data_IF_857991715016
#
_entry.id   IF_857991715016
#
_cell.length_a   1.000
_cell.length_b   1.000
_cell.length_c   1.000
_cell.angle_alpha   90.00
_cell.angle_beta   90.00
_cell.angle_gamma   90.00
#
_symmetry.space_group_name_H-M   'P 1'
#
loop_
_entity.id
_entity.type
_entity.pdbx_description
1 polymer ?
#
# COMPACT_ATOMS: atom_id res chain seq x y z
N UNK A 1 19.51 -44.33 -23.65
CA UNK A 1 18.12 -44.21 -23.41
C UNK A 1 18.43 -43.18 -22.26
N UNK A 2 18.97 -43.25 -21.31
CA UNK A 2 18.43 -42.30 -20.33
C UNK A 2 18.85 -41.21 -20.11
N UNK A 3 20.05 -40.57 -20.73
CA UNK A 3 20.58 -39.14 -21.39
C UNK A 3 19.67 -38.18 -22.02
N UNK A 4 18.57 -39.06 -22.84
CA UNK A 4 17.76 -38.26 -23.51
C UNK A 4 16.40 -37.71 -22.75
N UNK A 5 15.99 -38.74 -21.49
CA UNK A 5 15.39 -38.53 -20.55
C UNK A 5 15.75 -37.52 -19.76
N UNK A 6 16.94 -37.19 -19.35
CA UNK A 6 17.80 -36.87 -18.26
C UNK A 6 17.51 -35.51 -19.03
N UNK A 7 18.12 -34.75 -20.21
CA UNK A 7 17.82 -33.42 -21.40
C UNK A 7 16.21 -32.86 -21.26
N UNK A 8 15.28 -33.83 -21.49
CA UNK A 8 14.54 -33.71 -21.46
C UNK A 8 13.65 -33.16 -19.91
N UNK A 9 13.88 -33.90 -19.16
CA UNK A 9 13.22 -33.42 -17.82
C UNK A 9 13.96 -31.97 -17.40
N UNK A 10 15.38 -31.95 -17.64
CA UNK A 10 15.90 -30.74 -17.47
C UNK A 10 14.97 -29.68 -18.41
N UNK A 11 15.04 -29.18 -19.54
CA UNK A 11 13.89 -28.73 -20.29
C UNK A 11 12.88 -28.24 -20.15
N UNK A 12 12.09 -29.04 -19.41
CA UNK A 12 11.04 -29.13 -18.73
C UNK A 12 11.01 -28.18 -17.34
N UNK A 13 11.93 -28.94 -16.42
CA UNK A 13 11.87 -27.71 -15.32
C UNK A 13 12.32 -26.31 -15.69
N UNK A 14 13.29 -26.16 -16.07
CA UNK A 14 13.89 -24.68 -16.77
C UNK A 14 12.59 -23.86 -17.61
N UNK A 15 11.54 -24.54 -18.33
CA UNK A 15 10.62 -23.90 -19.33
C UNK A 15 9.49 -24.12 -17.78
N UNK A 16 9.28 -24.17 -16.40
CA UNK A 16 8.33 -24.17 -15.76
C UNK A 16 8.61 -22.82 -14.63
N UNK A 17 9.48 -22.19 -15.10
CA UNK A 17 9.51 -20.58 -14.26
C UNK A 17 8.36 -19.55 -14.43
N UNK A 18 7.61 -20.08 -13.61
CA UNK A 18 6.14 -18.95 -13.08
C UNK A 18 6.52 -17.93 -12.51
N UNK A 19 7.00 -16.49 -13.31
CA UNK A 19 7.13 -15.25 -12.48
C UNK A 19 5.61 -14.69 -11.80
N UNK A 20 5.91 -14.86 -10.36
CA UNK A 20 4.66 -14.12 -9.63
C UNK A 20 4.56 -12.35 -9.87
N UNK A 21 3.43 -11.63 -10.47
CA UNK A 21 3.46 -10.59 -10.97
C UNK A 21 2.66 -10.04 -9.59
N UNK A 22 2.60 -8.97 -9.02
CA UNK A 22 1.82 -8.29 -8.52
C UNK A 22 1.53 -6.92 -8.75
N UNK A 23 0.09 -6.82 -9.71
CA UNK A 23 -0.33 -5.68 -10.07
C UNK A 23 -0.39 -4.51 -9.06
N UNK A 24 0.44 -3.32 -9.35
CA UNK A 24 0.14 -2.24 -8.36
C UNK A 24 -0.63 -1.21 -9.09
N UNK A 25 -1.66 -0.62 -8.25
CA UNK A 25 -2.95 0.32 -8.42
C UNK A 25 -2.59 1.72 -8.01
N UNK A 26 -2.71 2.79 -8.76
CA UNK A 26 -2.57 3.94 -9.06
C UNK A 26 -3.54 4.45 -7.80
N UNK A 27 -2.95 5.20 -6.45
CA UNK A 27 -3.85 6.01 -6.40
C UNK A 27 -5.00 6.88 -6.61
N UNK A 28 -6.07 7.85 -7.04
CA UNK A 28 -6.43 8.19 -7.55
C UNK A 28 -6.07 9.62 -6.86
N UNK A 29 -5.74 10.80 -7.76
CA UNK A 29 -5.01 11.45 -7.75
C UNK A 29 -6.04 12.41 -7.25
N UNK A 30 -6.11 13.23 -6.26
CA UNK A 30 -6.95 14.59 -6.05
C UNK A 30 -6.01 15.60 -5.69
N UNK A 31 -4.94 15.61 -5.87
CA UNK A 31 -3.76 16.45 -5.84
C UNK A 31 -4.17 17.97 -5.69
N UNK A 32 -5.06 18.63 -7.12
CA UNK A 32 -5.81 19.35 -7.29
C UNK A 32 -6.65 20.15 -5.78
N UNK A 33 -7.46 18.96 -5.62
CA UNK A 33 -8.36 19.27 -4.89
C UNK A 33 -7.26 19.65 -3.32
N UNK A 34 -6.59 18.90 -3.18
CA UNK A 34 -5.47 19.20 -1.78
C UNK A 34 -4.50 20.13 -1.86
N UNK A 35 -4.12 20.20 -2.98
CA UNK A 35 -3.57 21.90 -3.40
C UNK A 35 -4.57 23.11 -3.18
N UNK A 36 -5.62 23.27 -3.10
CA UNK A 36 -6.58 24.24 -3.14
C UNK A 36 -7.22 24.09 -1.46
N UNK A 37 -6.66 22.85 -0.94
CA UNK A 37 -7.25 23.23 0.53
C UNK A 37 -6.21 23.47 1.32
N UNK A 38 -4.77 22.91 1.23
CA UNK A 38 -3.42 23.55 1.56
C UNK A 38 -2.91 25.17 1.36
N UNK A 39 -3.88 25.39 0.23
CA UNK A 39 -3.56 27.03 -0.10
C UNK A 39 -4.46 27.83 0.77
N UNK A 40 -5.91 27.43 0.55
CA UNK A 40 -7.10 28.21 1.69
C UNK A 40 -6.72 28.19 3.19
N UNK A 41 -6.00 26.71 3.53
CA UNK A 41 -5.50 26.39 5.31
C UNK A 41 -4.18 27.47 5.48
N UNK A 42 -3.61 27.31 4.43
CA UNK A 42 -2.19 28.47 4.46
C UNK A 42 -3.01 29.99 4.41
N UNK A 43 -4.23 30.27 3.79
CA UNK A 43 -4.43 31.55 3.36
C UNK A 43 -5.14 32.03 5.01
N UNK A 44 -6.05 31.09 5.50
CA UNK A 44 -6.51 31.19 6.48
C UNK A 44 -5.48 31.05 8.15
N UNK A 45 -4.23 30.69 7.84
CA UNK A 45 -3.02 31.12 9.22
C UNK A 45 -2.29 32.44 8.87
N UNK A 46 -2.18 32.73 7.99
CA UNK A 46 -1.66 33.79 7.04
C UNK A 46 -2.47 35.01 7.75
N UNK A 47 -3.94 35.16 7.39
CA UNK A 47 -4.78 36.01 8.51
C UNK A 47 -5.66 36.24 9.33
N UNK A 48 -5.41 34.80 10.65
CA UNK A 48 -5.94 33.97 11.47
C UNK A 48 -4.78 34.15 12.99
N UNK A 49 -3.93 34.86 12.55
CA UNK A 49 -3.44 34.70 13.94
C UNK A 49 -2.47 33.70 14.50
N UNK A 50 -0.82 33.94 14.57
CA UNK A 50 0.28 32.85 15.12
C UNK A 50 1.09 32.56 14.55
N UNK A 51 0.92 33.01 12.98
CA UNK A 51 2.34 32.08 11.75
C UNK A 51 2.26 30.94 11.86
N UNK A 52 1.38 29.71 11.81
CA UNK A 52 1.53 28.81 12.03
C UNK A 52 1.34 28.36 10.34
N UNK A 53 2.45 27.62 9.87
CA UNK A 53 2.44 27.19 8.91
C UNK A 53 1.94 25.72 8.71
N UNK A 54 0.60 25.19 8.02
CA UNK A 54 -0.26 23.98 8.18
C UNK A 54 1.20 23.01 7.10
N UNK A 55 1.44 22.13 7.55
CA UNK A 55 2.43 20.90 6.71
C UNK A 55 1.20 20.12 6.70
N UNK A 56 1.32 19.57 5.87
CA UNK A 56 0.47 18.11 4.88
C UNK A 56 1.51 17.26 4.56
N UNK A 57 1.28 15.90 5.52
CA UNK A 57 1.71 14.73 4.73
C UNK A 57 0.88 14.28 4.11
N UNK A 58 1.25 13.99 2.86
CA UNK A 58 0.06 13.19 1.83
C UNK A 58 1.08 11.55 1.92
N UNK A 59 1.65 11.53 2.72
CA UNK A 59 2.43 10.14 2.62
C UNK A 59 2.61 9.34 1.48
N UNK A 60 2.76 10.17 0.37
CA UNK A 60 3.60 9.63 -0.94
C UNK A 60 3.17 8.59 -1.33
N UNK A 61 1.76 7.79 -1.15
CA UNK A 61 1.26 6.65 -1.48
C UNK A 61 0.60 6.86 -2.82
N UNK A 62 1.44 6.71 -3.87
CA UNK A 62 0.88 7.15 -5.32
C UNK A 62 0.88 5.52 -5.87
N UNK A 63 1.21 4.12 -5.32
CA UNK A 63 1.04 2.64 -6.10
C UNK A 63 0.81 2.00 -4.20
N UNK A 64 -0.41 1.05 -4.60
CA UNK A 64 -0.09 -0.53 -3.50
C UNK A 64 -0.89 -1.29 -4.38
N UNK A 65 -0.66 -2.10 -3.53
CA UNK A 65 -0.58 -3.91 -4.15
C UNK A 65 -2.07 -4.46 -3.11
N UNK A 66 -2.34 -5.48 -3.56
CA UNK A 66 -3.59 -6.13 -2.51
C UNK A 66 -2.84 -7.53 -2.19
N UNK A 67 -3.31 -7.98 -0.63
CA UNK A 67 -2.83 -8.90 -0.27
C UNK A 67 -3.70 -9.83 0.22
N UNK A 68 -4.21 -10.61 0.48
CA UNK A 68 -4.34 -11.32 1.45
C UNK A 68 -4.13 -11.87 2.71
N UNK A 69 -4.56 -12.16 3.89
CA UNK A 69 -4.00 -12.31 5.31
C UNK A 69 -5.06 -13.54 5.67
N UNK A 70 -4.71 -14.83 6.26
CA UNK A 70 -5.54 -15.85 7.42
C UNK A 70 -6.38 -16.73 6.19
N UNK A 71 -7.17 -17.14 7.08
CA UNK A 71 -7.89 -18.67 6.39
C UNK A 71 -9.25 -18.15 7.44
N UNK A 72 -10.08 -17.77 6.68
CA UNK A 72 -10.44 -17.43 5.35
C UNK A 72 -10.00 -16.24 5.11
N UNK A 73 -9.78 -15.90 3.50
CA UNK A 73 -8.75 -14.69 3.09
C UNK A 73 -9.39 -13.65 3.40
N UNK A 74 -8.82 -12.87 3.65
CA UNK A 74 -8.93 -11.19 4.27
C UNK A 74 -8.38 -10.44 3.38
N UNK A 75 -8.49 -9.75 2.31
CA UNK A 75 -7.51 -8.66 1.88
C UNK A 75 -7.13 -7.18 1.88
N UNK A 76 -6.05 -7.38 2.13
CA UNK A 76 -5.23 -5.65 2.44
C UNK A 76 -4.86 -4.72 1.05
N UNK A 77 -4.91 -3.77 1.08
CA UNK A 77 -4.10 -2.78 -0.08
C UNK A 77 -2.93 -2.00 1.83
N UNK A 78 -1.70 -2.72 0.00
CA UNK A 78 -0.75 -2.04 0.82
C UNK A 78 0.21 -1.72 0.36
N UNK A 79 1.56 -1.00 0.64
CA UNK A 79 2.81 -0.22 -0.02
C UNK A 79 4.04 -1.10 -0.47
N UNK A 80 4.28 -1.86 -1.22
CA UNK A 80 5.46 -2.61 -1.47
C UNK A 80 7.00 -1.85 -1.32
N UNK A 81 7.01 -1.12 0.13
CA UNK A 81 8.22 -0.18 0.67
C UNK A 81 9.58 -1.07 0.60
N UNK A 82 10.57 -1.03 -0.61
CA UNK A 82 11.81 -1.57 -0.33
C UNK A 82 12.69 -0.93 0.58
N UNK A 83 12.41 0.21 1.57
CA UNK A 83 13.17 1.08 2.23
C UNK A 83 12.78 0.05 4.19
N UNK A 84 12.03 -0.96 3.66
CA UNK A 84 11.86 -1.73 5.36
C UNK A 84 11.23 -2.81 5.21
N UNK A 85 11.54 -3.68 6.31
CA UNK A 85 11.57 -5.28 5.67
C UNK A 85 10.02 -5.48 6.86
N UNK A 86 9.29 -5.10 6.98
CA UNK A 86 8.20 -5.27 8.41
C UNK A 86 6.72 -5.19 7.51
N UNK A 87 5.91 -6.27 7.33
CA UNK A 87 4.50 -6.78 7.39
C UNK A 87 3.78 -6.21 8.36
N UNK A 88 2.83 -5.12 8.22
CA UNK A 88 2.17 -4.88 9.73
C UNK A 88 0.59 -4.52 8.96
N UNK A 89 -0.38 -5.08 9.39
CA UNK A 89 -1.87 -4.30 8.88
C UNK A 89 -2.38 -4.16 10.06
N UNK A 90 -3.39 -3.20 10.08
CA UNK A 90 -4.55 -2.94 11.56
C UNK A 90 -5.10 -3.88 12.22
N UNK A 91 -4.89 -3.63 13.26
CA UNK A 91 -5.75 -4.89 14.23
C UNK A 91 -7.24 -4.62 14.53
N UNK A 92 -7.82 -5.14 14.34
CA UNK A 92 -9.71 -5.20 14.54
C UNK A 92 -9.89 -4.68 16.32
N UNK A 93 -8.37 -5.75 17.12
CA UNK A 93 -8.33 -5.26 18.77
C UNK A 93 -7.72 -3.94 18.70
N UNK A 94 -7.15 -2.77 17.80
CA UNK A 94 -6.89 -1.62 18.14
C UNK A 94 -7.84 -0.60 18.10
N UNK A 95 -7.54 -0.13 19.75
CA UNK A 95 -8.31 0.90 20.16
C UNK A 95 -9.10 2.00 19.20
N UNK A 96 -10.44 2.55 18.83
CA UNK A 96 -10.82 3.70 17.92
C UNK A 96 -10.24 4.77 18.43
N UNK A 97 -8.80 5.40 18.78
CA UNK A 97 -7.85 6.20 18.39
C UNK A 97 -8.61 6.81 17.21
N UNK A 98 -8.90 7.57 17.19
CA UNK A 98 -9.45 8.34 15.71
C UNK A 98 -7.84 8.42 14.65
N UNK A 99 -7.14 7.90 14.55
CA UNK A 99 -5.89 7.99 13.85
C UNK A 99 -6.23 7.12 12.89
N UNK A 100 -6.61 6.02 12.93
CA UNK A 100 -6.85 5.31 11.09
C UNK A 100 -8.30 6.03 10.65
N UNK A 101 -7.93 6.29 9.35
CA UNK A 101 -8.72 6.58 8.11
C UNK A 101 -9.73 6.24 8.29
N UNK A 102 -11.20 7.08 8.39
CA UNK A 102 -12.50 6.12 8.49
C UNK A 102 -12.16 5.11 6.86
N UNK A 103 -12.85 4.12 6.89
CA UNK A 103 -12.51 3.02 5.80
C UNK A 103 -11.44 2.20 5.86
N UNK A 104 -10.36 2.54 6.96
CA UNK A 104 -9.27 1.45 6.58
C UNK A 104 -9.87 0.10 7.16
N UNK A 105 -9.34 -0.99 6.18
CA UNK A 105 -9.74 -2.42 6.65
C UNK A 105 -9.17 -3.14 8.03
N UNK A 106 -9.60 -3.57 9.13
CA UNK A 106 -8.68 -3.96 10.21
C UNK A 106 -9.41 -5.66 9.74
N UNK A 107 -7.64 -6.07 10.35
CA UNK A 107 -7.33 -7.74 10.48
C UNK A 107 -8.37 -8.25 11.75
N UNK A 108 -9.00 -9.27 11.64
CA UNK A 108 -9.34 -10.02 12.99
C UNK A 108 -8.69 -11.70 12.61
N UNK A 109 -8.87 -12.16 13.79
CA UNK A 109 -8.35 -13.33 13.70
C UNK A 109 -9.77 -14.54 14.13
#
# INVERSE_FOLDING_TARGET
MYARILVLLVIVALASSELIRIPLKKVPDNRQKRLRNVAAKGLRSRFGGNGVVPLVNEYDLDYYGEISIGTPPQTFKVIFDTGSADLWVPSAQCENNTRTPNGCRKYST
#
